data_IF_199983852760
#
_entry.id   IF_199983852760
#
_cell.length_a   1.000
_cell.length_b   1.000
_cell.length_c   1.000
_cell.angle_alpha   90.00
_cell.angle_beta   90.00
_cell.angle_gamma   90.00
#
_symmetry.space_group_name_H-M   'P 1'
#
loop_
_entity.id
_entity.type
_entity.pdbx_description
1 polymer ?
#
# COMPACT_ATOMS: atom_id res chain seq x y z
N UNK A 1 9.43 8.98 -16.11
CA UNK A 1 8.71 7.71 -16.12
C UNK A 1 7.69 8.01 -14.63
N UNK A 2 6.81 7.44 -15.05
CA UNK A 2 5.41 7.99 -14.28
C UNK A 2 5.28 6.70 -13.11
N UNK A 3 6.13 6.92 -12.30
CA UNK A 3 5.46 5.86 -10.99
C UNK A 3 3.73 5.73 -10.52
N UNK A 4 3.77 4.29 -10.54
CA UNK A 4 2.10 3.74 -10.48
C UNK A 4 2.01 3.50 -8.86
N UNK A 5 0.93 3.90 -8.55
CA UNK A 5 0.68 3.60 -7.28
C UNK A 5 -0.15 2.35 -7.05
N UNK A 6 -0.22 1.23 -6.16
CA UNK A 6 -0.81 -0.16 -5.85
C UNK A 6 -1.55 0.06 -4.52
N UNK A 7 -2.47 -0.68 -4.23
CA UNK A 7 -3.08 -0.80 -3.23
C UNK A 7 -2.67 -2.97 -2.80
N UNK A 8 -2.18 -2.87 -1.62
CA UNK A 8 -2.16 -3.80 -0.72
C UNK A 8 -3.09 -4.27 -0.07
N UNK A 9 -2.77 -5.37 0.29
CA UNK A 9 -4.22 -5.78 1.54
C UNK A 9 -3.42 -6.23 2.84
N UNK A 10 -4.22 -5.58 4.13
CA UNK A 10 -3.62 -6.80 4.98
C UNK A 10 -4.80 -7.16 5.96
N UNK A 11 -4.55 -7.92 7.12
CA UNK A 11 -5.38 -7.80 8.09
C UNK A 11 -4.93 -7.57 9.39
N UNK A 12 -5.48 -7.60 10.49
CA UNK A 12 -4.63 -7.34 11.81
C UNK A 12 -3.29 -8.18 12.01
N UNK A 13 -3.83 -9.60 11.53
CA UNK A 13 -2.72 -10.12 12.07
C UNK A 13 -1.80 -10.67 10.72
N UNK A 14 -1.18 -9.71 9.54
CA UNK A 14 -0.60 -9.81 9.03
C UNK A 14 0.22 -7.87 8.97
N UNK A 15 -0.60 -7.43 9.49
CA UNK A 15 -0.20 -5.57 9.33
C UNK A 15 1.07 -5.57 10.00
N UNK A 16 1.36 -6.16 11.14
CA UNK A 16 2.77 -5.92 12.07
C UNK A 16 3.85 -6.39 11.01
N UNK A 17 3.72 -7.75 10.18
CA UNK A 17 4.91 -8.13 9.51
C UNK A 17 4.93 -7.07 8.30
N UNK A 18 3.61 -6.42 7.37
CA UNK A 18 4.28 -5.92 6.69
C UNK A 18 5.01 -4.41 7.02
N UNK A 19 4.70 -3.91 7.93
CA UNK A 19 5.16 -2.78 8.36
C UNK A 19 7.03 -3.12 8.99
N UNK A 20 7.19 -3.94 9.68
CA UNK A 20 7.87 -4.10 10.35
C UNK A 20 9.14 -4.93 9.38
N UNK A 21 8.44 -5.36 8.47
CA UNK A 21 9.67 -6.20 7.39
C UNK A 21 10.12 -5.61 6.19
N UNK A 22 8.97 -4.79 5.99
CA UNK A 22 8.70 -3.59 4.94
C UNK A 22 8.70 -4.42 3.68
N UNK A 23 8.11 -5.23 3.96
CA UNK A 23 7.53 -6.00 2.39
C UNK A 23 5.55 -6.42 2.81
N UNK A 24 5.45 -5.95 1.25
CA UNK A 24 3.76 -6.04 1.19
C UNK A 24 3.92 -7.23 -0.12
N UNK A 25 2.63 -8.37 0.24
CA UNK A 25 3.10 -9.40 -0.28
C UNK A 25 0.89 -9.86 -0.75
N UNK A 26 1.13 -10.22 -1.88
CA UNK A 26 -0.24 -10.67 -2.40
C UNK A 26 0.07 -12.36 -2.82
N UNK A 27 -1.41 -13.01 -2.34
CA UNK A 27 -1.48 -14.15 -2.86
C UNK A 27 -1.79 -14.61 -4.31
N UNK A 28 -1.86 -13.37 -4.96
CA UNK A 28 -2.12 -13.39 -6.73
C UNK A 28 -0.99 -12.99 -7.21
N UNK A 29 -0.33 -12.87 -8.59
CA UNK A 29 0.60 -12.50 -9.60
C UNK A 29 0.83 -11.37 -9.89
N UNK A 30 -0.25 -10.19 -9.26
CA UNK A 30 -0.59 -8.81 -9.89
C UNK A 30 1.08 -8.00 -9.03
N UNK A 31 1.78 -8.50 -8.24
CA UNK A 31 2.95 -7.46 -7.72
C UNK A 31 3.85 -7.80 -8.66
N UNK A 32 4.14 -9.17 -9.66
CA UNK A 32 4.92 -8.92 -10.38
C UNK A 32 5.22 -7.42 -11.11
N UNK A 33 4.03 -6.67 -11.51
CA UNK A 33 4.03 -5.75 -12.47
C UNK A 33 4.90 -4.59 -11.94
N UNK A 34 4.88 -4.83 -10.46
CA UNK A 34 5.46 -3.12 -9.93
C UNK A 34 7.13 -3.11 -10.07
N UNK A 35 7.32 -1.95 -9.98
CA UNK A 35 9.00 -1.43 -9.94
C UNK A 35 9.26 -0.81 -9.32
N UNK A 36 10.67 -0.95 -8.94
CA UNK A 36 11.34 0.14 -8.24
C UNK A 36 11.20 1.71 -8.44
N UNK A 37 10.02 1.97 -7.28
CA UNK A 37 10.49 3.50 -7.25
C UNK A 37 8.82 3.76 -7.31
N UNK A 38 7.33 2.99 -7.44
CA UNK A 38 6.21 2.72 -7.67
C UNK A 38 5.90 3.17 -6.33
N UNK A 39 4.28 3.64 -6.21
CA UNK A 39 4.16 3.59 -4.88
C UNK A 39 3.40 2.71 -4.17
N UNK A 40 3.41 2.37 -2.91
CA UNK A 40 2.45 1.59 -2.12
C UNK A 40 1.56 2.06 -1.58
N UNK A 41 0.48 2.04 -1.30
CA UNK A 41 -0.50 1.97 -0.01
C UNK A 41 -0.86 0.26 0.37
N UNK A 42 -1.45 0.51 1.28
CA UNK A 42 -2.02 -0.42 2.49
C UNK A 42 -3.32 -0.53 3.18
N UNK A 43 -4.14 -1.03 2.35
CA UNK A 43 -5.84 -1.44 2.51
C UNK A 43 -5.65 -2.07 3.74
N UNK A 44 -6.12 -1.48 5.43
CA UNK A 44 -6.33 -2.77 6.32
C UNK A 44 -8.08 -2.79 6.32
N UNK A 45 -8.17 -4.41 6.13
CA UNK A 45 -9.65 -4.49 5.34
C UNK A 45 -10.68 -4.87 6.68
N UNK A 46 -9.98 -4.94 7.77
CA UNK A 46 -10.69 -5.27 8.85
C UNK A 46 -11.57 -3.92 9.74
N UNK A 47 -10.09 -2.84 9.63
CA UNK A 47 -10.68 -2.16 10.27
C UNK A 47 -11.27 -0.54 9.11
N UNK A 48 -11.25 -1.08 7.68
CA UNK A 48 -11.57 -0.23 7.10
C UNK A 48 -10.71 1.32 6.34
N UNK A 49 -9.19 0.92 6.58
CA UNK A 49 -8.46 2.09 6.83
C UNK A 49 -7.32 1.77 5.67
N UNK A 50 -7.15 2.77 4.67
CA UNK A 50 -6.17 2.79 4.01
C UNK A 50 -4.79 3.88 4.15
N UNK A 51 -3.82 2.98 4.79
CA UNK A 51 -2.45 3.32 4.67
C UNK A 51 -1.09 3.71 4.19
N UNK A 52 -0.85 5.12 3.85
CA UNK A 52 0.29 5.11 3.22
C UNK A 52 1.53 5.83 3.97
N UNK A 53 2.53 6.88 3.57
CA UNK A 53 2.91 6.28 1.72
C UNK A 53 4.26 5.56 2.00
N UNK A 54 4.62 4.04 1.52
CA UNK A 54 5.25 3.40 1.03
C UNK A 54 5.81 3.75 -0.27
N UNK A 55 7.25 3.47 -0.63
CA UNK A 55 8.07 3.36 -2.20
C UNK A 55 8.41 1.72 -2.27
N UNK A 56 8.09 1.55 -3.62
CA UNK A 56 8.80 -0.09 -3.94
C UNK A 56 10.70 0.47 -3.95
N UNK A 57 11.24 -0.32 -3.61
CA UNK A 57 12.68 -0.94 -3.34
C UNK A 57 13.33 -1.58 -4.02
N UNK A 58 12.34 -2.67 -4.31
CA UNK A 58 12.35 -3.77 -5.65
C UNK A 58 11.53 -3.80 -6.92
N UNK A 59 11.39 -4.28 -7.49
CA UNK A 59 10.46 -5.04 -8.55
C UNK A 59 10.12 -5.97 -7.53
N UNK A 60 8.76 -6.21 -8.29
CA UNK A 60 7.94 -7.40 -8.17
C UNK A 60 8.36 -8.54 -8.10
N UNK A 61 8.32 -9.65 -7.13
CA UNK A 61 9.18 -10.89 -7.10
C UNK A 61 8.35 -12.06 -6.64
N UNK A 62 9.17 -13.25 -6.81
CA UNK A 62 8.09 -14.37 -5.92
C UNK A 62 9.68 -14.71 -4.74
N UNK A 63 9.01 -14.87 -3.76
CA UNK A 63 8.97 -15.56 -2.12
C UNK A 63 10.59 -14.51 -1.55
N UNK A 64 10.46 -13.03 -1.67
CA UNK A 64 11.36 -12.10 -1.88
C UNK A 64 11.40 -12.31 -0.33
N UNK A 65 10.99 -12.77 0.65
CA UNK A 65 11.12 -13.50 2.00
C UNK A 65 10.33 -14.48 2.18
N UNK A 66 10.55 -15.92 1.76
CA UNK A 66 10.10 -16.79 1.77
C UNK A 66 9.20 -17.38 2.99
N UNK A 67 9.60 -16.93 4.35
CA UNK A 67 9.09 -17.59 5.53
C UNK A 67 7.89 -16.64 6.02
N UNK A 68 7.93 -15.32 5.61
CA UNK A 68 6.59 -14.67 5.72
C UNK A 68 5.19 -14.46 5.85
N UNK A 69 4.85 -14.53 6.94
CA UNK A 69 3.30 -15.00 6.98
C UNK A 69 2.89 -16.87 7.02
N UNK A 70 3.87 -17.19 6.98
CA UNK A 70 4.16 -18.89 6.59
C UNK A 70 4.31 -19.61 5.05
N UNK A 71 4.69 -18.36 4.17
CA UNK A 71 4.44 -18.45 3.06
C UNK A 71 3.52 -18.25 2.35
N UNK A 72 2.46 -17.89 2.80
CA UNK A 72 1.02 -17.80 2.18
C UNK A 72 0.88 -16.49 1.05
N UNK A 73 1.82 -15.59 1.28
CA UNK A 73 1.78 -14.40 0.46
C UNK A 73 3.22 -14.74 -0.95
N UNK A 74 2.88 -15.33 -1.49
CA UNK A 74 4.41 -15.97 -2.40
C UNK A 74 4.99 -14.55 -3.17
N UNK A 75 4.41 -13.69 -3.63
CA UNK A 75 4.14 -12.64 -4.75
C UNK A 75 4.09 -11.20 -3.56
N UNK A 76 5.80 -10.81 -3.76
CA UNK A 76 6.35 -9.84 -2.95
C UNK A 76 6.86 -8.60 -3.28
N UNK A 77 6.96 -7.68 -2.65
CA UNK A 77 7.35 -6.48 -2.92
C UNK A 77 8.21 -6.02 -1.72
N UNK A 78 9.59 -5.52 -1.55
CA UNK A 78 10.28 -4.73 -0.65
C UNK A 78 9.74 -3.72 -0.71
N UNK A 79 9.16 -2.92 0.63
CA UNK A 79 8.96 -1.14 0.36
C UNK A 79 9.73 -0.39 1.44
N UNK A 80 9.64 0.68 1.11
CA UNK A 80 10.30 1.58 2.71
C UNK A 80 9.34 3.10 2.82
N UNK A 81 9.19 2.65 3.87
CA UNK A 81 8.57 4.54 4.27
C UNK A 81 8.43 5.93 3.83
N UNK A 82 8.02 6.76 3.29
CA UNK A 82 8.32 7.76 2.42
C UNK A 82 7.77 8.83 3.10
N UNK A 83 7.22 8.56 4.38
CA UNK A 83 6.81 9.76 5.15
C UNK A 83 6.94 9.70 6.83
N UNK A 84 7.53 10.41 7.28
CA UNK A 84 7.47 10.44 8.56
C UNK A 84 6.91 9.14 9.60
N UNK A 85 6.34 8.76 9.59
CA UNK A 85 5.21 7.81 10.61
C UNK A 85 4.11 7.51 9.49
N UNK A 86 3.60 6.43 9.85
CA UNK A 86 2.07 5.40 8.89
C UNK A 86 1.03 6.33 9.19
N UNK A 87 0.62 7.16 8.32
CA UNK A 87 -0.71 7.65 8.37
C UNK A 87 -2.33 7.07 7.91
N UNK A 88 -3.09 7.34 8.24
CA UNK A 88 -4.55 6.55 7.53
C UNK A 88 -4.99 8.03 6.20
N UNK A 89 -5.26 7.37 5.34
CA UNK A 89 -5.96 8.75 4.66
C UNK A 89 -7.09 9.02 5.18
N UNK A 90 -7.54 10.43 5.02
CA UNK A 90 -8.87 10.97 5.65
C UNK A 90 -10.11 10.40 4.89
N UNK A 91 -10.73 9.91 5.64
CA UNK A 91 -11.93 9.39 4.95
C UNK A 91 -13.19 10.31 4.62
N UNK A 92 -12.67 11.97 4.51
CA UNK A 92 -13.21 12.80 4.14
C UNK A 92 -12.98 12.32 2.19
N UNK A 93 -11.21 12.14 2.20
CA UNK A 93 -10.64 12.52 1.00
C UNK A 93 -11.34 11.01 0.06
N UNK A 94 -10.86 9.81 1.07
CA UNK A 94 -11.82 8.66 0.67
C UNK A 94 -13.50 8.43 -0.30
N UNK A 95 -13.90 9.81 0.80
CA UNK A 95 -15.43 9.72 0.48
C UNK A 95 -15.36 10.48 -0.96
N UNK A 96 -14.28 11.73 -1.14
CA UNK A 96 -14.97 12.45 -2.07
C UNK A 96 -14.12 11.87 -3.82
N UNK A 97 -13.26 10.93 -3.14
CA UNK A 97 -12.63 9.94 -4.65
C UNK A 97 -13.67 8.69 -4.43
N UNK A 98 -15.03 8.91 -4.03
CA UNK A 98 -15.83 7.75 -3.83
C UNK A 98 -15.70 6.20 -3.51
N UNK A 99 -14.37 6.51 -2.64
CA UNK A 99 -14.05 4.90 -1.71
C UNK A 99 -14.66 4.38 -0.61
N UNK A 100 -15.20 4.21 -0.14
CA UNK A 100 -15.56 3.41 0.86
C UNK A 100 -14.33 2.23 1.44
N UNK A 101 -13.41 2.80 2.14
CA UNK A 101 -12.47 1.41 2.36
C UNK A 101 -12.79 0.67 3.75
N UNK A 102 -14.16 0.48 4.22
CA UNK A 102 -15.04 -0.16 4.73
C UNK A 102 -15.43 -1.39 3.67
N UNK A 103 -15.84 -1.22 2.53
CA UNK A 103 -16.25 -2.33 1.70
C UNK A 103 -15.66 -2.17 0.35
N UNK A 104 -14.42 -1.58 0.36
CA UNK A 104 -14.24 -1.41 -1.10
C UNK A 104 -13.08 -3.05 -1.61
N UNK A 105 -13.19 -2.99 -2.63
CA UNK A 105 -12.51 -3.74 -3.65
C UNK A 105 -11.67 -3.23 -4.23
N UNK A 106 -10.37 -2.40 -3.97
CA UNK A 106 -9.14 -1.71 -4.59
C UNK A 106 -9.17 -3.04 -6.06
N UNK A 107 -9.17 -1.88 -7.06
CA UNK A 107 -8.16 -2.56 -7.94
C UNK A 107 -6.80 -2.43 -8.04
N UNK A 108 -5.89 -3.39 -7.51
CA UNK A 108 -4.34 -3.19 -7.54
C UNK A 108 -3.81 -2.36 -7.70
N UNK A 109 -3.83 -1.48 -9.15
CA UNK A 109 -3.63 -0.57 -9.54
C UNK A 109 -4.72 0.41 -9.62
N UNK A 110 -4.13 1.89 -8.83
CA UNK A 110 -5.01 3.07 -8.83
C UNK A 110 -4.73 3.60 -10.02
N UNK A 111 -5.95 4.63 -10.63
CA UNK A 111 -5.79 5.48 -11.94
C UNK A 111 -4.91 6.73 -10.87
N UNK A 112 -4.11 7.48 -12.07
CA UNK A 112 -3.18 8.39 -12.22
C UNK A 112 -3.73 9.70 -11.19
N UNK A 113 -5.14 9.82 -11.64
CA UNK A 113 -5.40 11.68 -10.81
C UNK A 113 -5.73 11.03 -9.63
N UNK A 114 -6.50 10.16 -8.75
CA UNK A 114 -6.36 9.05 -7.33
C UNK A 114 -5.66 9.33 -6.91
N UNK A 115 -4.50 8.82 -7.41
CA UNK A 115 -3.40 8.47 -6.95
C UNK A 115 -2.37 10.09 -6.11
N UNK A 116 -2.84 10.98 -7.37
CA UNK A 116 -2.25 12.07 -6.77
C UNK A 116 -2.83 12.59 -5.70
N UNK A 117 -4.18 12.43 -5.79
CA UNK A 117 -4.87 13.54 -4.61
C UNK A 117 -4.84 12.66 -3.29
N UNK A 118 -4.45 10.92 -3.06
CA UNK A 118 -4.46 10.23 -2.07
C UNK A 118 -3.22 9.91 -1.52
N UNK A 119 -2.04 10.98 -2.61
CA UNK A 119 -0.33 11.23 -2.03
C UNK A 119 -0.35 12.25 -1.34
N UNK A 120 -1.28 13.58 -2.06
CA UNK A 120 -1.31 14.50 -2.00
C UNK A 120 -1.78 14.80 -0.56
N UNK A 121 -2.46 14.54 -0.11
CA UNK A 121 -3.18 14.08 1.13
C UNK A 121 -2.44 13.69 2.23
N UNK A 122 -1.50 12.65 1.78
CA UNK A 122 -0.94 12.07 3.13
C UNK A 122 0.79 12.77 3.23
N UNK A 123 1.07 13.92 2.26
CA UNK A 123 2.34 14.42 2.09
C UNK A 123 1.69 15.66 3.11
N UNK A 124 0.67 16.20 2.89
CA UNK A 124 0.11 17.90 3.62
C UNK A 124 -0.17 17.81 4.83
N UNK A 125 -1.02 16.35 5.57
CA UNK A 125 -0.96 16.03 7.02
C UNK A 125 0.24 15.59 7.30
N UNK A 126 1.61 15.40 7.28
CA UNK A 126 2.71 15.07 7.20
C UNK A 126 3.40 16.53 7.87
N UNK A 127 2.80 17.79 7.31
CA UNK A 127 3.99 19.06 7.75
C UNK A 127 3.09 19.97 8.56
N UNK A 128 1.92 19.39 9.00
CA UNK A 128 1.51 20.24 10.57
C UNK A 128 2.53 19.38 12.02
N UNK A 129 3.42 20.60 12.02
CA UNK A 129 4.02 20.61 13.48
C UNK A 129 2.91 21.34 14.52
#
# INVERSE_FOLDING_TARGET
MTSQTLIFQCSSSTYLDCVDKNVFGSNQPWPLQVRVGDYCLLHHYEIGGLLGLWQATTDGGKNLVPKLWGGKFPYQVKVKLVIPKVMEVPKTVLRDLGIDAAVARFDPVLDEDMAEDLIRSLCSDGAEK
#
